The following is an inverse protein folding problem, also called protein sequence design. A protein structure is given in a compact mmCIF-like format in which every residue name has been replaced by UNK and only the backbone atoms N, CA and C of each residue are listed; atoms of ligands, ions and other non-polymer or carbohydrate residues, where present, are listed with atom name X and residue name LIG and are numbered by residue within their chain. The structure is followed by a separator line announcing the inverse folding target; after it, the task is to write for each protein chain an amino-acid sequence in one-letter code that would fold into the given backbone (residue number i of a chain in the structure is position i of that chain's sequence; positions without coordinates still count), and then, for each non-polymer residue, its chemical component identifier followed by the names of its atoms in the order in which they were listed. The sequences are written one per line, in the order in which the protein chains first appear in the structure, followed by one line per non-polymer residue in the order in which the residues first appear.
data_IF_518861808225
#
_entry.id   IF_518861808225
#
_cell.length_a   1.000
_cell.length_b   1.000
_cell.length_c   1.000
_cell.angle_alpha   90.00
_cell.angle_beta   90.00
_cell.angle_gamma   90.00
#
_symmetry.space_group_name_H-M   'P 1'
#
loop_
_entity.id
_entity.type
_entity.pdbx_description
1 polymer ?
#
# COMPACT_ATOMS: atom_id res chain seq x y z
N UNK A 1 -37.66 -11.14 -3.74
CA UNK A 1 -36.40 -10.65 -4.28
C UNK A 1 -36.76 -9.56 -2.85
N UNK A 2 -35.87 -8.81 -1.92
CA UNK A 2 -36.31 -7.72 -1.30
C UNK A 2 -35.08 -6.24 -1.23
N UNK A 3 -35.11 -5.77 -2.32
CA UNK A 3 -34.42 -4.68 -2.73
C UNK A 3 -34.35 -4.31 -1.13
N UNK A 4 -32.50 -4.23 -0.66
CA UNK A 4 -32.25 -3.58 0.33
C UNK A 4 -31.69 -1.91 -0.12
N UNK A 5 -32.30 -0.65 -0.06
CA UNK A 5 -32.48 0.78 0.18
C UNK A 5 -31.06 0.84 1.17
N UNK A 6 -30.46 1.21 -0.09
CA UNK A 6 -28.99 1.63 0.76
C UNK A 6 -29.54 2.93 1.52
N UNK A 7 -28.61 2.83 2.72
CA UNK A 7 -29.13 4.08 3.55
C UNK A 7 -28.47 5.27 3.47
N UNK A 8 -29.31 6.43 3.40
CA UNK A 8 -28.59 8.18 3.23
C UNK A 8 -27.43 8.20 4.01
N UNK A 9 -26.60 8.79 3.05
CA UNK A 9 -25.48 9.60 3.62
C UNK A 9 -25.62 10.28 4.72
N UNK A 10 -25.08 9.78 6.12
CA UNK A 10 -24.61 11.07 7.16
C UNK A 10 -24.30 11.94 6.41
N UNK A 11 -24.71 13.37 7.08
CA UNK A 11 -24.34 14.88 6.89
C UNK A 11 -22.41 14.83 7.40
N UNK A 12 -22.51 15.21 6.28
CA UNK A 12 -20.34 15.67 6.91
C UNK A 12 -20.56 15.64 8.17
N UNK A 13 -19.68 14.59 8.80
CA UNK A 13 -18.74 15.44 9.99
C UNK A 13 -17.93 16.26 10.37
N UNK A 14 -18.50 17.45 10.71
CA UNK A 14 -17.33 18.71 10.87
C UNK A 14 -16.45 18.59 11.66
N UNK A 15 -16.20 17.69 12.88
CA UNK A 15 -14.87 17.51 13.36
C UNK A 15 -13.58 16.58 12.62
N UNK A 16 -12.81 17.43 12.30
CA UNK A 16 -11.43 16.49 11.76
C UNK A 16 -11.22 15.88 12.76
N UNK A 17 -10.65 14.27 11.54
CA UNK A 17 -10.42 13.08 12.20
C UNK A 17 -8.88 13.69 12.90
N UNK A 18 -8.43 12.78 13.62
CA UNK A 18 -7.28 12.78 14.39
C UNK A 18 -6.06 11.69 14.07
N UNK A 19 -5.07 12.16 13.80
CA UNK A 19 -3.81 11.58 13.46
C UNK A 19 -3.39 11.17 14.64
N UNK A 20 -2.87 10.25 15.67
CA UNK A 20 -1.89 10.20 16.44
C UNK A 20 -0.57 10.08 15.62
N UNK A 21 0.69 10.56 16.26
CA UNK A 21 1.64 10.31 15.72
C UNK A 21 2.83 10.09 16.85
N UNK A 22 3.49 8.61 16.94
CA UNK A 22 4.64 8.39 17.28
C UNK A 22 6.04 8.64 17.04
N UNK A 23 6.95 9.79 17.40
CA UNK A 23 8.09 9.75 16.52
C UNK A 23 8.68 8.96 17.01
N UNK A 24 9.71 8.61 15.75
CA UNK A 24 11.16 7.73 15.98
C UNK A 24 12.00 8.48 16.68
N UNK A 25 11.93 9.90 17.09
CA UNK A 25 13.21 10.58 17.38
C UNK A 25 13.11 10.31 19.38
N UNK A 26 14.53 10.22 19.71
CA UNK A 26 14.55 9.74 21.14
C UNK A 26 15.47 10.53 21.57
N UNK A 27 15.22 11.66 22.63
CA UNK A 27 15.57 12.95 23.26
C UNK A 27 16.40 12.52 24.41
N UNK A 28 16.60 11.11 24.83
CA UNK A 28 17.05 10.92 25.82
C UNK A 28 17.18 9.65 25.97
N UNK A 29 18.51 8.51 26.60
CA UNK A 29 18.50 6.77 26.43
C UNK A 29 17.66 6.69 27.18
N UNK A 30 16.24 6.67 27.10
CA UNK A 30 15.27 6.24 28.57
C UNK A 30 14.70 5.23 27.39
N UNK A 31 14.38 4.02 27.89
CA UNK A 31 13.53 2.83 27.34
C UNK A 31 11.87 3.00 27.25
N UNK A 32 11.35 4.21 27.69
CA UNK A 32 9.97 4.62 27.87
C UNK A 32 10.00 5.72 26.65
N UNK A 33 11.01 6.38 26.19
CA UNK A 33 10.99 7.26 24.54
C UNK A 33 11.21 6.66 23.70
N UNK A 34 11.55 5.36 23.45
CA UNK A 34 12.00 4.56 22.06
C UNK A 34 10.54 4.17 21.44
N UNK A 35 10.36 4.09 20.20
CA UNK A 35 9.66 3.95 19.46
C UNK A 35 8.96 2.89 20.06
N UNK A 36 8.85 1.63 19.94
CA UNK A 36 8.35 0.68 20.57
C UNK A 36 7.52 0.98 21.68
N UNK A 37 7.29 1.68 22.52
CA UNK A 37 6.74 2.17 23.66
C UNK A 37 5.86 3.46 23.40
N UNK A 38 6.57 4.47 22.28
CA UNK A 38 5.82 5.32 21.74
C UNK A 38 4.56 4.67 21.00
N UNK A 39 4.61 3.53 20.52
CA UNK A 39 3.84 2.64 19.63
C UNK A 39 2.58 2.48 20.55
N UNK A 40 3.27 1.71 21.76
CA UNK A 40 2.32 1.20 22.75
C UNK A 40 1.16 2.64 23.70
N UNK A 41 1.86 3.09 23.84
CA UNK A 41 0.96 4.24 24.01
C UNK A 41 -0.01 5.19 22.81
N UNK A 42 0.41 5.07 21.82
CA UNK A 42 0.04 5.19 20.63
C UNK A 42 -1.35 4.41 20.95
N UNK A 43 -1.24 3.41 20.86
CA UNK A 43 -2.75 1.89 20.40
C UNK A 43 -3.59 2.24 21.54
N UNK A 44 -2.81 3.24 23.28
CA UNK A 44 -4.36 3.04 23.77
C UNK A 44 -4.98 4.15 23.81
N UNK A 45 -4.69 5.32 22.39
CA UNK A 45 -5.42 5.83 22.18
C UNK A 45 -7.12 5.56 21.50
N UNK A 46 -6.92 4.25 21.04
CA UNK A 46 -8.25 3.83 19.88
C UNK A 46 -9.18 2.63 21.42
N UNK A 47 -8.68 2.75 22.79
CA UNK A 47 -9.99 1.62 22.82
C UNK A 47 -10.05 0.92 22.28
N UNK A 48 -8.88 0.02 22.21
CA UNK A 48 -9.03 -1.09 21.26
C UNK A 48 -10.08 -1.97 22.94
N UNK A 49 -9.99 -2.02 24.01
CA UNK A 49 -11.08 -2.78 24.77
C UNK A 49 -12.29 -2.58 24.33
N UNK A 50 -13.07 -1.79 24.24
CA UNK A 50 -14.65 -1.55 23.62
C UNK A 50 -14.63 -2.18 22.01
N UNK A 51 -13.97 -1.26 21.11
CA UNK A 51 -13.60 -2.25 19.97
C UNK A 51 -13.59 -3.35 19.58
N UNK A 52 -12.54 -3.92 19.72
CA UNK A 52 -12.12 -5.41 19.59
C UNK A 52 -12.63 -6.51 20.65
N UNK A 53 -13.23 -6.49 21.92
CA UNK A 53 -13.49 -7.71 22.87
C UNK A 53 -14.30 -8.39 22.05
N UNK A 54 -13.93 -10.29 21.87
CA UNK A 54 -14.85 -10.71 21.74
C UNK A 54 -14.79 -11.10 19.87
N UNK A 55 -14.18 -9.97 19.24
CA UNK A 55 -13.90 -10.14 18.27
C UNK A 55 -12.73 -10.82 17.12
N UNK A 56 -13.42 -10.61 15.97
CA UNK A 56 -12.49 -11.79 15.04
C UNK A 56 -11.48 -10.25 14.02
N UNK A 57 -10.50 -10.33 14.77
CA UNK A 57 -9.38 -8.88 14.40
C UNK A 57 -8.59 -9.53 12.68
N UNK A 58 -8.86 -8.93 11.87
CA UNK A 58 -8.06 -8.94 10.76
C UNK A 58 -6.83 -8.28 10.49
N UNK A 59 -5.45 -8.05 10.66
CA UNK A 59 -4.51 -7.09 10.18
C UNK A 59 -4.24 -7.22 8.89
N UNK A 60 -4.34 -6.18 7.76
CA UNK A 60 -4.04 -6.17 6.49
C UNK A 60 -2.29 -5.63 6.73
N UNK A 61 -1.49 -6.87 5.78
CA UNK A 61 -0.27 -5.67 5.97
C UNK A 61 0.48 -6.30 4.85
N UNK A 62 1.50 -5.72 3.96
CA UNK A 62 2.17 -6.18 3.07
C UNK A 62 3.72 -7.09 3.74
N UNK A 63 3.68 -8.45 3.61
CA UNK A 63 4.94 -9.41 4.05
C UNK A 63 5.89 -9.40 3.02
N UNK A 64 6.10 -8.77 1.60
CA UNK A 64 6.87 -8.01 1.17
C UNK A 64 6.95 -9.52 -0.07
N UNK A 65 8.17 -9.34 -1.18
CA UNK A 65 8.50 -10.26 -1.94
C UNK A 65 9.83 -10.57 -2.23
N UNK A 66 10.19 -11.56 -2.64
CA UNK A 66 11.71 -11.50 -2.86
C UNK A 66 12.91 -11.97 -1.92
N UNK A 67 13.68 -10.58 -1.83
CA UNK A 67 15.18 -10.44 -0.94
C UNK A 67 14.75 -9.23 -0.39
N UNK A 68 13.59 -8.68 -0.50
CA UNK A 68 13.22 -7.50 0.32
C UNK A 68 13.57 -7.58 1.74
N UNK A 69 13.97 -6.68 2.36
CA UNK A 69 14.54 -6.44 3.88
C UNK A 69 14.33 -5.46 4.44
N UNK A 70 13.16 -4.47 3.96
CA UNK A 70 13.17 -2.91 4.32
C UNK A 70 11.51 -3.57 4.85
N UNK A 71 10.90 -4.41 4.92
CA UNK A 71 9.37 -4.66 5.29
C UNK A 71 9.68 -3.85 6.94
N UNK A 72 8.32 -4.05 7.60
CA UNK A 72 7.77 -3.36 8.87
C UNK A 72 8.46 -4.52 9.75
N UNK A 73 9.58 -4.20 10.91
CA UNK A 73 9.73 -5.01 11.67
C UNK A 73 8.53 -5.91 12.08
N UNK A 74 8.72 -7.19 12.57
CA UNK A 74 8.55 -7.95 13.17
C UNK A 74 7.74 -7.39 14.87
N UNK A 75 8.33 -6.92 15.11
CA UNK A 75 8.19 -6.52 16.61
C UNK A 75 7.31 -5.23 16.80
N UNK A 76 7.21 -4.60 15.89
CA UNK A 76 5.66 -3.55 15.96
C UNK A 76 4.65 -4.59 15.51
N UNK A 77 4.81 -5.42 14.41
CA UNK A 77 3.81 -6.29 14.90
C UNK A 77 3.14 -7.11 16.12
N UNK A 78 3.84 -7.63 16.70
CA UNK A 78 3.92 -8.46 17.82
C UNK A 78 4.10 -7.18 19.07
N UNK A 79 3.91 -6.05 18.93
CA UNK A 79 3.25 -5.18 20.34
C UNK A 79 2.14 -4.99 19.15
N UNK A 80 1.04 -4.54 18.25
CA UNK A 80 0.14 -4.34 17.72
C UNK A 80 -0.77 -6.25 18.16
N UNK A 81 0.08 -7.05 17.92
CA UNK A 81 -1.13 -8.49 18.50
C UNK A 81 -0.99 -8.66 19.99
N UNK A 82 0.20 -8.39 20.60
CA UNK A 82 -0.12 -8.04 22.29
C UNK A 82 -0.85 -7.47 22.84
N UNK A 83 -1.44 -6.05 22.13
CA UNK A 83 -2.32 -5.23 22.53
C UNK A 83 -4.18 -5.83 22.38
N UNK A 84 -3.72 -6.17 21.46
CA UNK A 84 -5.64 -6.82 20.54
C UNK A 84 -5.62 -7.83 21.90
N UNK A 85 -4.59 -8.78 22.26
CA UNK A 85 -4.92 -9.86 23.24
C UNK A 85 -5.28 -9.23 24.54
N UNK A 86 -4.88 -8.51 24.75
CA UNK A 86 -4.51 -7.86 26.37
C UNK A 86 -6.46 -7.04 26.23
N UNK A 87 -6.79 -6.64 24.95
CA UNK A 87 -8.24 -5.99 24.32
C UNK A 87 -8.55 -7.03 24.46
N UNK A 88 -8.59 -8.13 24.71
CA UNK A 88 -9.69 -9.29 24.55
C UNK A 88 -10.07 -9.56 23.05
N UNK A 89 -9.64 -9.32 22.14
CA UNK A 89 -10.28 -9.93 20.58
C UNK A 89 -9.51 -11.57 20.57
N UNK A 90 -11.16 -12.00 19.95
CA UNK A 90 -11.02 -13.33 20.31
C UNK A 90 -10.45 -14.50 19.24
N UNK A 91 -9.65 -13.66 18.13
CA UNK A 91 -8.77 -14.10 17.46
C UNK A 91 -8.36 -13.19 16.38
N UNK A 92 -7.09 -13.49 16.06
CA UNK A 92 -6.19 -12.57 15.54
C UNK A 92 -5.55 -13.22 14.33
N UNK A 93 -5.76 -12.30 13.10
CA UNK A 93 -4.64 -13.05 12.20
C UNK A 93 -3.94 -11.47 11.02
N UNK A 94 -3.14 -12.20 11.02
CA UNK A 94 -2.48 -10.86 9.97
C UNK A 94 -2.02 -11.58 8.37
N UNK A 95 -2.55 -10.79 7.43
CA UNK A 95 -3.07 -11.40 6.42
C UNK A 95 -2.16 -10.83 5.29
N UNK A 96 -1.80 -11.33 4.15
CA UNK A 96 -1.09 -10.98 2.62
C UNK A 96 -1.49 -11.81 1.64
N UNK A 97 -1.08 -11.33 0.37
CA UNK A 97 -1.49 -12.59 -0.21
C UNK A 97 -1.13 -14.07 -0.52
N UNK A 98 0.38 -13.84 -0.30
CA UNK A 98 1.32 -15.20 -0.49
C UNK A 98 2.19 -15.12 1.11
N UNK A 99 1.53 -15.84 2.40
CA UNK A 99 2.06 -16.20 3.09
C UNK A 99 3.45 -16.66 3.84
N UNK A 100 3.66 -17.06 2.62
CA UNK A 100 5.55 -18.27 2.23
C UNK A 100 6.25 -16.85 2.22
N UNK A 101 5.87 -15.68 1.32
CA UNK A 101 6.81 -14.08 1.21
C UNK A 101 7.36 -13.57 2.60
N UNK A 102 6.39 -14.04 3.17
CA UNK A 102 6.76 -13.22 5.29
C UNK A 102 7.60 -14.17 5.76
N UNK A 103 7.90 -15.78 5.24
CA UNK A 103 8.58 -16.46 6.23
C UNK A 103 9.64 -16.00 6.83
N UNK A 104 10.67 -16.14 5.35
CA UNK A 104 12.11 -15.06 5.76
C UNK A 104 12.25 -13.82 6.30
N UNK A 105 11.12 -13.23 6.65
CA UNK A 105 11.02 -11.68 7.49
C UNK A 105 10.77 -12.31 8.92
N UNK A 106 9.94 -13.36 9.29
CA UNK A 106 9.58 -13.78 10.69
C UNK A 106 8.35 -13.19 10.25
N UNK A 107 7.57 -13.33 9.39
CA UNK A 107 6.01 -13.15 9.35
C UNK A 107 5.66 -14.85 9.53
N UNK A 108 5.89 -15.35 10.87
CA UNK A 108 5.34 -16.98 11.48
C UNK A 108 4.21 -16.50 11.94
N UNK A 109 3.57 -17.65 12.61
CA UNK A 109 2.50 -17.61 13.35
C UNK A 109 3.59 -17.39 14.88
N UNK A 110 4.71 -17.95 14.89
CA UNK A 110 5.81 -18.44 16.06
C UNK A 110 6.11 -16.85 16.70
N UNK A 111 6.12 -15.99 15.51
CA UNK A 111 7.00 -14.80 15.58
C UNK A 111 6.04 -13.59 15.97
N UNK A 112 5.06 -13.80 15.14
CA UNK A 112 4.14 -12.60 15.35
C UNK A 112 2.76 -12.80 16.76
N UNK A 113 2.64 -14.16 16.95
CA UNK A 113 1.73 -14.29 17.82
C UNK A 113 0.21 -14.54 17.56
N UNK A 114 0.23 -14.60 16.55
CA UNK A 114 -1.24 -14.71 15.78
C UNK A 114 -1.33 -15.46 14.49
N UNK A 115 -2.41 -15.80 13.37
CA UNK A 115 -2.59 -16.49 12.51
C UNK A 115 -2.14 -15.69 11.55
N UNK A 116 -0.95 -16.50 10.56
CA UNK A 116 -1.08 -15.55 9.09
C UNK A 116 -1.47 -16.90 8.36
N UNK A 117 -2.38 -15.86 7.69
CA UNK A 117 -3.02 -16.31 6.62
C UNK A 117 -2.65 -15.78 4.92
N UNK A 118 -3.58 -16.44 4.53
CA UNK A 118 -3.64 -16.06 2.67
C UNK A 118 -5.13 -15.36 2.97
N UNK A 119 -4.85 -13.65 2.51
CA UNK A 119 -6.11 -12.75 2.07
C UNK A 119 -7.16 -13.41 1.49
N UNK A 120 -7.13 -14.51 0.66
CA UNK A 120 -8.18 -15.31 -0.37
C UNK A 120 -8.74 -16.70 0.45
N UNK A 121 -7.80 -16.94 1.93
CA UNK A 121 -8.52 -18.27 2.10
C UNK A 121 -7.26 -19.32 1.47
N UNK A 122 -7.18 -20.75 2.01
CA UNK A 122 -6.39 -21.52 1.88
C UNK A 122 -6.61 -21.78 0.61
N UNK A 123 -7.74 -22.12 -0.29
CA UNK A 123 -7.93 -22.40 -1.59
C UNK A 123 -7.67 -20.79 -2.53
N UNK A 124 -7.75 -20.50 -2.31
CA UNK A 124 -6.83 -18.84 -3.21
C UNK A 124 -8.44 -18.33 -3.74
N UNK A 125 -9.89 -18.70 -3.16
CA UNK A 125 -11.37 -18.49 -3.87
C UNK A 125 -12.05 -18.18 -2.91
N UNK A 126 -11.78 -17.64 -1.81
CA UNK A 126 -12.48 -16.66 -1.10
C UNK A 126 -13.13 -15.98 -0.95
N UNK A 127 -13.88 -15.01 -2.30
CA UNK A 127 -13.93 -13.72 -2.70
C UNK A 127 -15.27 -13.39 -2.59
N UNK A 128 -15.44 -12.10 -2.74
CA UNK A 128 -16.58 -11.57 -3.03
C UNK A 128 -16.73 -10.65 -3.89
N UNK A 129 -17.53 -10.81 -5.02
CA UNK A 129 -17.80 -10.28 -6.16
C UNK A 129 -18.09 -8.82 -6.04
N UNK A 130 -18.20 -7.75 -6.26
CA UNK A 130 -18.11 -5.98 -6.15
C UNK A 130 -18.58 -5.76 -7.90
N UNK A 131 -19.42 -5.21 -8.26
CA UNK A 131 -19.63 -4.23 -9.29
C UNK A 131 -19.14 -3.06 -9.05
N UNK A 132 -18.27 -2.36 -9.84
CA UNK A 132 -17.90 -1.14 -9.76
C UNK A 132 -18.11 -0.24 -11.02
N UNK A 133 -18.16 -0.58 -12.47
CA UNK A 133 -18.75 -0.13 -13.56
C UNK A 133 -18.13 1.35 -14.31
N UNK A 134 -16.68 0.53 -14.03
CA UNK A 134 -15.52 1.68 -14.19
C UNK A 134 -14.72 1.51 -15.27
N UNK A 135 -14.65 2.07 -16.61
CA UNK A 135 -14.01 1.66 -18.09
C UNK A 135 -14.19 0.14 -17.87
N UNK A 136 -12.27 -0.31 -18.25
CA UNK A 136 -12.34 -1.87 -18.02
C UNK A 136 -12.56 -2.62 -16.77
N UNK A 137 -12.61 -2.32 -15.75
CA UNK A 137 -12.90 -2.47 -14.37
C UNK A 137 -14.49 -2.35 -14.03
N UNK A 138 -14.77 -3.62 -14.08
CA UNK A 138 -16.44 -3.71 -14.11
C UNK A 138 -16.83 -4.42 -13.06
N UNK A 139 -16.17 -5.09 -12.80
CA UNK A 139 -16.31 -5.46 -11.21
C UNK A 139 -14.63 -6.22 -10.57
N UNK A 140 -15.15 -5.63 -9.15
CA UNK A 140 -13.99 -6.44 -8.26
C UNK A 140 -13.78 -7.49 -7.80
N UNK A 141 -12.82 -8.19 -7.49
CA UNK A 141 -12.91 -9.37 -6.24
C UNK A 141 -12.77 -9.28 -5.16
N UNK A 142 -13.21 -8.86 -4.24
CA UNK A 142 -12.33 -8.79 -2.76
C UNK A 142 -12.82 -9.99 -1.89
N UNK A 143 -11.24 -10.07 -1.07
CA UNK A 143 -10.76 -10.82 -0.19
C UNK A 143 -12.05 -10.88 0.92
N UNK A 144 -12.46 -12.39 0.91
CA UNK A 144 -13.33 -12.93 1.66
C UNK A 144 -12.74 -12.77 3.27
N UNK A 145 -11.17 -13.33 3.72
CA UNK A 145 -11.18 -13.03 4.91
C UNK A 145 -10.72 -11.94 5.74
N UNK A 146 -10.35 -10.74 4.24
CA UNK A 146 -10.55 -9.33 5.10
C UNK A 146 -12.15 -8.68 5.42
N UNK A 147 -13.13 -9.20 4.44
CA UNK A 147 -14.50 -8.19 4.46
C UNK A 147 -15.17 -9.25 5.75
N UNK A 148 -15.19 -10.06 6.33
CA UNK A 148 -15.67 -11.05 6.92
C UNK A 148 -15.02 -10.88 8.63
N UNK A 149 -13.86 -10.28 8.48
CA UNK A 149 -13.49 -9.76 9.96
C UNK A 149 -14.51 -9.08 10.85
N UNK A 150 -14.67 -8.57 11.68
CA UNK A 150 -15.49 -8.34 12.94
C UNK A 150 -14.80 -6.60 13.28
N UNK A 151 -13.54 -6.33 13.03
CA UNK A 151 -12.54 -5.06 12.73
C UNK A 151 -11.66 -5.34 12.01
N UNK A 152 -11.01 -3.96 11.28
CA UNK A 152 -10.00 -4.90 10.60
C UNK A 152 -9.05 -3.42 10.73
N UNK A 153 -7.69 -4.15 10.83
CA UNK A 153 -6.89 -2.88 10.89
C UNK A 153 -5.64 -3.17 9.71
N UNK A 154 -5.75 -1.91 9.03
CA UNK A 154 -4.71 -1.54 8.11
C UNK A 154 -3.55 -1.62 8.67
N UNK A 155 -2.29 -2.03 8.11
CA UNK A 155 -0.87 -1.83 9.31
C UNK A 155 0.51 -1.66 7.70
N UNK A 156 0.43 -0.49 7.56
CA UNK A 156 1.09 -0.19 6.05
C UNK A 156 2.65 0.22 6.29
N UNK A 157 3.22 -0.09 6.03
CA UNK A 157 4.50 0.61 5.07
C UNK A 157 4.70 1.66 4.57
N UNK A 158 5.20 2.91 4.46
CA UNK A 158 5.26 3.77 4.02
C UNK A 158 6.65 4.03 2.77
N UNK A 159 5.88 3.70 1.72
CA UNK A 159 7.48 4.08 0.63
C UNK A 159 6.81 4.48 -0.82
N UNK A 160 7.73 4.78 -1.45
CA UNK A 160 7.40 5.59 -2.74
C UNK A 160 7.02 4.36 -3.70
N UNK A 161 6.64 4.40 -4.95
CA UNK A 161 6.02 3.44 -6.02
C UNK A 161 5.99 4.15 -7.27
N UNK A 162 6.23 3.27 -8.13
CA UNK A 162 6.57 3.48 -9.57
C UNK A 162 5.39 4.02 -10.43
N UNK A 163 4.00 2.59 -10.04
CA UNK A 163 2.47 3.47 -10.61
C UNK A 163 1.90 4.15 -9.71
N UNK A 164 1.68 3.75 -8.42
CA UNK A 164 1.02 4.65 -7.47
C UNK A 164 1.51 6.05 -6.80
N UNK A 165 2.46 6.40 -7.31
CA UNK A 165 3.44 7.35 -6.47
C UNK A 165 3.83 7.47 -5.04
N UNK A 166 3.16 6.71 -4.51
CA UNK A 166 3.15 5.86 -2.88
C UNK A 166 2.86 4.49 -2.96
N UNK A 167 3.17 4.03 -1.36
CA UNK A 167 2.62 2.89 -1.24
C UNK A 167 2.51 3.02 0.69
N UNK A 168 0.87 3.15 0.78
CA UNK A 168 0.60 3.43 2.00
C UNK A 168 -0.96 2.51 2.23
N UNK A 169 -1.72 2.84 3.16
CA UNK A 169 -3.08 1.85 3.27
C UNK A 169 -3.90 1.87 2.13
N UNK A 170 -3.89 3.63 1.38
CA UNK A 170 -5.16 2.93 0.23
C UNK A 170 -4.80 2.20 -0.68
N UNK A 171 -3.22 1.91 -0.93
CA UNK A 171 -2.37 0.64 -1.84
C UNK A 171 -2.29 -0.54 -1.58
N UNK A 172 -2.19 -0.60 0.18
CA UNK A 172 -2.48 -2.07 0.70
C UNK A 172 -3.87 -2.38 0.63
N UNK A 173 -4.67 -1.78 0.81
CA UNK A 173 -6.46 -2.17 0.31
C UNK A 173 -6.43 -2.62 -0.88
N UNK A 174 -6.17 -1.39 -1.69
CA UNK A 174 -6.37 -1.57 -3.30
C UNK A 174 -6.55 -2.97 -4.09
N UNK A 175 -5.15 -2.60 -3.87
CA UNK A 175 -4.16 -4.16 -3.90
C UNK A 175 -4.19 -5.21 -3.23
N UNK A 176 -4.09 -5.57 -1.88
CA UNK A 176 -3.96 -6.27 -1.19
C UNK A 176 -5.12 -6.91 -0.91
N UNK A 177 -6.26 -6.23 -1.04
CA UNK A 177 -7.40 -7.04 -0.53
C UNK A 177 -8.25 -7.98 -1.80
N UNK A 178 -7.20 -7.61 -3.21
CA UNK A 178 -7.66 -7.87 -4.72
C UNK A 178 -7.01 -9.05 -5.10
N UNK A 179 -7.44 -10.06 -5.73
CA UNK A 179 -6.58 -11.05 -6.29
C UNK A 179 -5.94 -10.60 -7.58
N UNK A 180 -4.93 -11.12 -8.28
CA UNK A 180 -4.25 -10.89 -9.38
C UNK A 180 -5.03 -10.43 -10.70
N UNK A 181 -5.90 -11.49 -10.49
CA UNK A 181 -7.15 -10.83 -11.38
C UNK A 181 -7.66 -9.09 -11.48
N UNK A 182 -8.01 -8.41 -10.17
CA UNK A 182 -8.54 -7.36 -10.37
C UNK A 182 -7.50 -6.61 -10.41
N UNK A 183 -6.05 -6.86 -10.00
CA UNK A 183 -4.96 -5.85 -10.21
C UNK A 183 -4.93 -6.14 -11.78
N UNK A 184 -4.87 -6.88 -12.02
CA UNK A 184 -4.36 -7.30 -14.00
C UNK A 184 -5.56 -5.91 -14.68
N UNK A 185 -6.25 -6.07 -13.86
CA UNK A 185 -8.06 -5.01 -14.68
C UNK A 185 -7.27 -3.57 -14.08
N UNK A 186 -6.91 -3.24 -13.02
CA UNK A 186 -6.34 -1.86 -12.79
C UNK A 186 -5.26 -1.77 -12.98
N UNK A 187 -4.12 -2.43 -13.67
CA UNK A 187 -3.27 -2.00 -14.09
C UNK A 187 -3.28 -1.77 -15.67
N UNK A 188 -4.06 -2.52 -15.97
CA UNK A 188 -5.06 -1.91 -17.58
C UNK A 188 -5.28 -0.47 -17.51
N UNK A 189 -5.74 0.32 -16.65
CA UNK A 189 -6.72 1.56 -16.48
C UNK A 189 -5.30 2.33 -16.83
N UNK A 190 -3.74 2.39 -15.82
CA UNK A 190 -3.13 3.31 -16.63
C UNK A 190 -2.39 3.07 -17.73
N UNK A 191 -2.62 1.83 -18.78
CA UNK A 191 -2.43 2.03 -20.03
C UNK A 191 -1.13 1.10 -20.28
N UNK A 192 0.31 1.44 -20.49
CA UNK A 192 1.37 1.17 -20.52
C UNK A 192 2.07 0.85 -21.97
N UNK A 193 2.82 -0.18 -21.89
CA UNK A 193 3.89 -0.22 -23.09
C UNK A 193 2.75 -1.48 -24.03
N UNK A 194 2.14 -1.14 -24.48
CA UNK A 194 1.57 -2.19 -25.50
C UNK A 194 2.99 -2.56 -26.49
N UNK A 195 2.70 -3.55 -26.21
CA UNK A 195 4.02 -5.09 -26.86
C UNK A 195 3.42 -5.88 -28.34
N UNK A 196 4.44 -5.52 -29.27
CA UNK A 196 3.58 -6.22 -30.74
C UNK A 196 4.70 -7.57 -30.81
N UNK A 197 4.64 -8.76 -30.57
CA UNK A 197 5.47 -9.86 -30.71
C UNK A 197 5.91 -10.15 -31.94
N UNK A 198 5.21 -10.10 -33.02
CA UNK A 198 4.97 -10.41 -34.36
C UNK A 198 6.07 -9.40 -34.78
N UNK A 199 6.44 -8.21 -34.07
CA UNK A 199 7.11 -7.22 -35.03
C UNK A 199 8.42 -7.41 -34.06
N UNK A 200 8.64 -7.92 -33.20
CA UNK A 200 9.86 -8.32 -32.17
C UNK A 200 11.01 -9.21 -32.63
N UNK A 201 11.85 -9.01 -32.80
CA UNK A 201 12.76 -9.54 -33.77
C UNK A 201 13.55 -10.63 -32.27
N UNK A 202 13.50 -10.04 -30.94
CA UNK A 202 14.47 -10.29 -29.78
C UNK A 202 15.68 -10.12 -29.59
N UNK A 203 15.98 -8.53 -30.02
CA UNK A 203 17.27 -8.39 -29.79
C UNK A 203 17.55 -7.63 -28.71
N UNK A 204 16.96 -7.73 -27.55
CA UNK A 204 17.07 -7.57 -26.25
C UNK A 204 17.86 -5.90 -26.33
N UNK A 205 17.84 -4.76 -26.97
CA UNK A 205 18.31 -3.43 -26.85
C UNK A 205 17.40 -2.75 -25.93
N UNK A 206 16.18 -3.41 -25.93
CA UNK A 206 14.86 -2.64 -24.73
C UNK A 206 15.58 -3.10 -23.23
N UNK A 207 16.54 -4.13 -22.76
CA UNK A 207 16.79 -5.05 -21.85
C UNK A 207 17.78 -3.59 -20.89
N UNK A 208 19.25 -3.11 -21.43
CA UNK A 208 19.52 -2.48 -20.91
C UNK A 208 19.75 -1.17 -21.15
N UNK A 209 18.44 -1.01 -21.90
CA UNK A 209 17.90 0.26 -22.08
C UNK A 209 17.16 0.88 -20.92
N UNK A 210 16.72 -0.23 -19.89
CA UNK A 210 15.65 0.28 -19.24
C UNK A 210 16.41 0.79 -18.10
N UNK A 211 16.59 1.84 -17.42
CA UNK A 211 17.31 2.52 -16.27
C UNK A 211 16.56 1.78 -15.18
N UNK A 212 15.21 1.12 -14.70
CA UNK A 212 14.82 0.53 -13.44
C UNK A 212 15.24 -0.96 -13.83
N UNK A 213 15.29 -2.01 -14.62
CA UNK A 213 15.19 -2.95 -14.58
C UNK A 213 13.88 -3.66 -15.05
N UNK A 214 12.58 -2.90 -15.56
CA UNK A 214 11.19 -3.40 -15.60
C UNK A 214 11.29 -4.60 -16.83
N UNK A 215 12.63 -4.71 -17.62
CA UNK A 215 12.10 -5.80 -18.81
C UNK A 215 13.06 -6.59 -18.66
N UNK A 216 11.94 -8.27 -18.80
CA UNK A 216 12.88 -9.52 -18.70
C UNK A 216 12.73 -9.65 -20.08
N UNK A 217 13.87 -10.89 -19.97
CA UNK A 217 13.32 -11.68 -21.67
C UNK A 217 13.18 -13.00 -21.37
N UNK A 218 12.39 -13.70 -21.87
CA UNK A 218 12.48 -15.30 -22.08
C UNK A 218 12.72 -15.60 -23.69
N UNK A 219 14.13 -16.25 -23.11
CA UNK A 219 14.80 -16.66 -23.99
C UNK A 219 14.10 -18.36 -24.44
N UNK A 220 13.25 -18.95 -24.29
CA UNK A 220 12.51 -20.00 -24.67
C UNK A 220 11.50 -19.46 -25.43
N UNK A 221 10.63 -18.61 -25.14
CA UNK A 221 9.51 -18.05 -25.71
C UNK A 221 10.06 -16.82 -26.83
N UNK A 222 11.31 -16.24 -27.36
CA UNK A 222 11.71 -15.10 -27.43
C UNK A 222 10.84 -14.20 -27.37
N UNK A 223 10.58 -13.60 -26.32
CA UNK A 223 9.62 -12.66 -25.87
C UNK A 223 10.31 -11.79 -24.87
N UNK A 224 9.80 -10.42 -25.08
CA UNK A 224 9.83 -9.28 -23.66
C UNK A 224 8.96 -9.00 -23.14
N UNK A 225 8.81 -9.31 -21.28
CA UNK A 225 7.94 -9.03 -20.92
C UNK A 225 7.96 -7.54 -19.98
N UNK A 226 7.01 -7.02 -19.40
CA UNK A 226 7.53 -5.68 -18.20
C UNK A 226 6.94 -5.55 -17.15
N UNK A 227 7.88 -5.64 -16.30
CA UNK A 227 7.14 -5.51 -14.47
C UNK A 227 7.24 -4.30 -14.32
N UNK A 228 5.79 -4.09 -14.77
CA UNK A 228 5.34 -2.60 -14.55
C UNK A 228 5.41 -1.65 -12.99
N UNK A 229 5.72 -2.57 -12.03
CA UNK A 229 6.39 -2.21 -10.51
C UNK A 229 7.34 -1.17 -10.68
N UNK A 230 8.31 -1.27 -12.04
CA UNK A 230 9.62 -0.63 -12.30
C UNK A 230 9.77 -0.08 -13.01
N UNK A 231 8.33 0.11 -13.96
CA UNK A 231 8.61 0.77 -15.29
C UNK A 231 7.72 2.38 -14.17
N UNK A 232 8.85 3.36 -15.04
CA UNK A 232 8.47 4.95 -14.84
C UNK A 232 8.17 5.60 -16.30
N UNK A 233 8.04 4.30 -17.36
CA UNK A 233 7.56 5.12 -18.56
C UNK A 233 8.42 5.92 -19.02
N UNK A 234 9.39 6.03 -18.63
CA UNK A 234 10.87 7.06 -19.50
C UNK A 234 10.73 6.72 -21.07
N UNK A 235 10.30 5.83 -21.75
CA UNK A 235 10.16 5.65 -22.72
C UNK A 235 11.54 5.28 -23.21
N UNK A 236 12.14 4.88 -22.72
CA UNK A 236 14.15 4.57 -23.06
C UNK A 236 13.82 3.42 -24.18
N UNK A 237 13.43 2.34 -23.81
CA UNK A 237 12.90 0.90 -24.59
C UNK A 237 11.73 0.97 -25.91
N UNK A 238 10.96 1.94 -25.99
CA UNK A 238 10.18 2.57 -26.96
C UNK A 238 11.35 3.33 -27.93
N UNK A 239 12.20 4.12 -27.84
CA UNK A 239 13.02 5.03 -28.55
C UNK A 239 14.02 3.74 -28.97
N UNK A 240 14.35 3.05 -28.30
CA UNK A 240 16.18 2.16 -28.48
C UNK A 240 15.28 1.37 -29.95
N UNK A 241 13.80 0.75 -29.79
CA UNK A 241 12.91 -0.65 -30.71
C UNK A 241 13.54 -0.48 -32.29
N UNK A 242 13.96 -0.64 -32.70
CA UNK A 242 14.21 -1.07 -34.17
C UNK A 242 13.59 -1.28 -34.99
N UNK A 243 12.18 -1.87 -34.60
CA UNK A 243 10.94 -2.33 -34.99
C UNK A 243 9.67 -2.03 -34.50
N UNK A 244 9.83 -1.40 -33.64
CA UNK A 244 8.97 -0.09 -33.29
C UNK A 244 7.91 -1.17 -32.79
N UNK A 245 8.00 -2.27 -32.64
CA UNK A 245 7.60 -3.81 -31.24
C UNK A 245 7.05 -2.59 -30.27
N UNK A 246 7.31 -1.90 -29.91
CA UNK A 246 7.26 -1.24 -28.22
C UNK A 246 5.94 -0.05 -28.86
N UNK A 247 5.24 -0.02 -28.11
CA UNK A 247 4.57 1.82 -28.40
C UNK A 247 4.14 1.86 -26.97
N UNK A 248 4.14 3.41 -26.68
CA UNK A 248 2.89 3.88 -25.03
C UNK A 248 1.92 3.78 -25.64
N UNK A 249 0.77 3.53 -24.84
CA UNK A 249 -0.42 3.51 -24.98
C UNK A 249 -0.90 4.73 -24.55
N UNK A 250 -2.40 5.36 -24.27
CA UNK A 250 -2.58 6.55 -23.64
C UNK A 250 -2.70 6.06 -22.29
N UNK A 251 -2.22 6.40 -21.82
CA UNK A 251 -2.01 6.58 -20.09
C UNK A 251 -2.91 7.74 -19.37
N UNK A 252 -3.03 7.27 -18.75
CA UNK A 252 -4.34 7.68 -17.61
C UNK A 252 -3.81 7.09 -16.11
N UNK A 253 -2.55 7.75 -15.62
CA UNK A 253 -2.51 7.85 -14.32
C UNK A 253 -4.04 7.83 -13.46
N UNK A 254 -4.39 9.17 -13.76
CA UNK A 254 -5.61 9.55 -13.25
C UNK A 254 -6.91 8.40 -13.11
N UNK A 255 -6.59 7.39 -14.18
CA UNK A 255 -8.05 6.63 -14.29
C UNK A 255 -7.51 5.51 -13.37
N UNK A 256 -5.89 4.81 -13.58
CA UNK A 256 -5.17 4.14 -12.53
C UNK A 256 -5.81 4.16 -11.10
N UNK A 257 -5.66 5.55 -11.06
CA UNK A 257 -5.96 6.29 -9.00
C UNK A 257 -7.12 6.17 -9.01
N UNK A 258 -8.01 6.75 -10.00
CA UNK A 258 -9.83 6.21 -9.90
C UNK A 258 -10.23 4.99 -9.08
N UNK A 259 -9.34 3.99 -10.59
CA UNK A 259 -9.67 2.64 -9.78
C UNK A 259 -9.25 2.00 -8.74
N UNK A 260 -7.96 2.22 -8.16
CA UNK A 260 -8.03 2.46 -6.86
C UNK A 260 -8.75 3.04 -5.48
N UNK A 261 -8.90 4.23 -5.99
CA UNK A 261 -9.99 5.08 -4.97
C UNK A 261 -11.19 4.23 -5.12
N UNK A 262 -11.95 3.53 -6.06
CA UNK A 262 -13.10 3.00 -6.29
C UNK A 262 -12.96 1.64 -5.81
N UNK A 263 -11.92 1.18 -5.40
CA UNK A 263 -11.62 -0.25 -4.60
C UNK A 263 -11.69 0.10 -3.47
N UNK A 264 -11.19 0.67 -2.68
CA UNK A 264 -10.93 1.30 -1.63
C UNK A 264 -12.31 1.59 -0.89
N UNK A 265 -12.97 2.44 -1.94
CA UNK A 265 -14.42 3.14 -1.15
C UNK A 265 -15.75 1.66 -1.54
N UNK A 266 -15.52 0.50 -1.73
CA UNK A 266 -15.79 -0.05 -2.01
C UNK A 266 -15.56 -1.36 -1.18
N UNK A 267 -14.34 -1.44 -0.77
CA UNK A 267 -14.07 -2.32 0.58
C UNK A 267 -14.33 -1.46 2.02
N UNK A 268 -13.95 -0.21 2.33
CA UNK A 268 -14.88 0.58 3.46
C UNK A 268 -16.27 0.64 3.76
N UNK A 269 -16.97 0.18 2.39
CA UNK A 269 -18.17 0.05 2.75
C UNK A 269 -18.93 -1.33 3.36
N UNK A 270 -17.64 -2.19 3.68
CA UNK A 270 -18.13 -3.51 4.49
C UNK A 270 -18.13 -3.11 5.74
N UNK A 271 -17.64 -2.23 6.26
CA UNK A 271 -17.30 -1.69 7.79
C UNK A 271 -17.94 -1.38 8.42
N UNK A 272 -18.53 -0.76 9.56
CA UNK A 272 -18.74 0.56 10.15
C UNK A 272 -17.35 1.26 10.29
N UNK A 273 -17.80 2.58 10.10
CA UNK A 273 -16.28 3.27 11.09
C UNK A 273 -15.56 3.06 12.05
N UNK A 274 -16.35 2.96 12.80
CA UNK A 274 -15.66 2.11 14.65
C UNK A 274 -15.12 1.06 14.65
N UNK A 275 -15.25 0.43 13.25
CA UNK A 275 -14.75 -0.79 12.85
C UNK A 275 -13.08 -1.32 12.37
N UNK A 276 -12.57 0.45 11.92
CA UNK A 276 -11.49 0.41 11.11
C UNK A 276 -10.89 0.80 11.69
N UNK A 277 -9.26 0.38 11.58
CA UNK A 277 -8.08 1.08 12.18
C UNK A 277 -6.82 1.31 10.85
N UNK A 278 -5.72 2.31 10.63
CA UNK A 278 -5.31 2.72 9.85
C UNK A 278 -4.00 2.81 10.69
N UNK A 279 -2.68 1.73 10.40
CA UNK A 279 -1.59 2.34 10.96
C UNK A 279 -0.51 2.26 10.17
N UNK A 280 0.50 3.26 9.62
CA UNK A 280 1.28 3.77 8.62
C UNK A 280 2.83 3.64 9.31
N UNK A 281 3.31 2.67 8.93
CA UNK A 281 5.04 3.12 9.10
C UNK A 281 5.61 3.51 8.72
N UNK A 282 6.41 4.79 9.07
CA UNK A 282 7.31 5.52 7.97
C UNK A 282 8.58 5.13 8.96
N UNK A 283 9.50 3.94 8.60
CA UNK A 283 10.48 3.53 8.76
C UNK A 283 11.18 2.90 7.51
N UNK A 284 12.39 2.97 6.93
CA UNK A 284 12.80 2.45 6.29
C UNK A 284 12.68 3.10 4.47
N UNK A 285 12.17 4.04 4.60
CA UNK A 285 11.29 4.82 3.62
C UNK A 285 12.14 4.72 1.82
N UNK A 286 11.58 3.66 1.31
CA UNK A 286 12.18 3.29 0.29
C UNK A 286 11.96 4.07 -0.81
N UNK A 287 12.91 3.80 -2.04
CA UNK A 287 11.89 4.71 -3.49
C UNK A 287 11.17 3.71 -4.12
N UNK A 288 11.21 2.15 -3.52
CA UNK A 288 9.99 1.57 -4.58
C UNK A 288 9.41 0.30 -3.37
N UNK A 289 8.64 -0.13 -3.79
CA UNK A 289 6.84 -0.43 -2.99
C UNK A 289 7.89 -2.17 -2.33
N UNK A 290 7.61 -2.98 -1.67
CA UNK A 290 7.78 -4.07 -0.90
C UNK A 290 7.28 -4.82 -2.13
N UNK A 291 6.81 -4.73 -2.60
CA UNK A 291 6.47 -5.44 -3.67
C UNK A 291 6.99 -5.55 -4.62
N UNK A 292 8.01 -5.00 -5.35
CA UNK A 292 9.10 -5.16 -6.10
C UNK A 292 10.23 -6.12 -5.84
N UNK A 293 9.97 -6.76 -4.71
CA UNK A 293 10.72 -7.99 -4.34
C UNK A 293 12.24 -7.58 -4.09
N UNK A 294 12.63 -6.22 -4.38
CA UNK A 294 13.63 -5.56 -3.77
C UNK A 294 13.65 -4.72 -2.72
N UNK A 295 14.70 -3.82 -2.13
CA UNK A 295 15.04 -2.88 -1.53
C UNK A 295 16.22 -2.19 -1.43
N UNK A 296 16.05 -0.75 -1.41
CA UNK A 296 16.96 0.34 -1.44
C UNK A 296 17.54 0.93 -0.32
N UNK A 297 18.69 1.36 -0.20
CA UNK A 297 18.74 2.01 1.20
C UNK A 297 17.35 3.03 1.05
N UNK A 298 17.56 3.76 2.97
CA UNK A 298 16.20 4.65 3.11
C UNK A 298 16.38 6.13 1.95
N UNK A 299 15.41 6.81 1.76
CA UNK A 299 15.26 8.29 1.24
C UNK A 299 15.21 9.27 2.26
N UNK A 300 14.81 8.73 3.31
CA UNK A 300 14.72 9.68 4.12
C UNK A 300 14.62 9.11 5.88
N UNK A 301 15.48 9.60 6.94
CA UNK A 301 15.40 8.75 8.28
C UNK A 301 14.05 8.71 8.84
N UNK A 302 13.97 7.55 9.15
CA UNK A 302 12.98 6.79 10.51
C UNK A 302 12.62 7.83 10.94
N UNK A 303 10.86 8.38 10.34
CA UNK A 303 10.15 8.99 10.74
C UNK A 303 9.38 8.68 12.26
N UNK A 304 8.66 7.43 12.40
CA UNK A 304 7.75 7.59 13.37
C UNK A 304 6.37 6.47 12.75
N UNK A 305 5.78 6.11 13.54
CA UNK A 305 4.16 5.65 13.30
C UNK A 305 3.06 6.28 13.04
N UNK A 306 2.28 6.78 12.68
CA UNK A 306 0.80 7.64 12.20
C UNK A 306 -0.23 6.45 12.47
N UNK A 307 -1.23 6.76 13.15
CA UNK A 307 -2.59 6.43 13.36
C UNK A 307 -4.19 6.63 13.42
N UNK A 308 -4.96 6.67 12.65
CA UNK A 308 -6.23 7.08 12.53
C UNK A 308 -6.96 6.09 12.45
N UNK A 309 -8.85 6.13 12.65
CA UNK A 309 -9.37 5.74 12.49
C UNK A 309 -10.07 6.37 10.79
N UNK A 310 -9.74 7.41 10.36
CA UNK A 310 -9.64 7.59 9.48
C UNK A 310 -8.47 7.50 7.82
N UNK A 311 -8.68 6.70 6.68
CA UNK A 311 -7.54 6.48 5.95
C UNK A 311 -6.64 7.45 5.28
N UNK A 312 -7.49 8.26 4.79
CA UNK A 312 -7.42 9.33 3.86
C UNK A 312 -6.14 10.47 4.82
N UNK A 313 -6.86 10.89 6.08
CA UNK A 313 -6.38 11.50 7.03
C UNK A 313 -4.60 10.61 7.71
N UNK A 314 -4.61 9.35 8.16
CA UNK A 314 -3.49 8.19 7.84
C UNK A 314 -2.73 8.60 7.11
N UNK A 315 -3.15 8.16 5.80
CA UNK A 315 -2.13 8.48 4.96
C UNK A 315 -1.47 9.71 4.00
N UNK A 316 -2.57 10.90 4.05
CA UNK A 316 -2.04 12.25 4.02
C UNK A 316 -1.07 12.76 5.14
N UNK A 317 -1.35 12.26 6.68
CA UNK A 317 -0.12 12.55 7.47
C UNK A 317 1.19 12.43 7.27
N UNK A 318 1.01 11.29 6.93
CA UNK A 318 2.39 9.86 6.51
C UNK A 318 2.90 10.57 5.28
N UNK A 319 2.10 10.99 4.25
CA UNK A 319 2.96 11.98 3.16
C UNK A 319 3.02 12.93 3.89
N UNK A 320 2.64 14.17 4.11
CA UNK A 320 2.81 15.39 5.09
C UNK A 320 4.20 15.25 5.67
N UNK A 321 4.27 14.07 6.88
CA UNK A 321 6.04 14.39 7.36
C UNK A 321 7.26 13.73 6.33
N UNK A 322 6.94 13.73 5.35
CA UNK A 322 8.05 13.41 4.26
C UNK A 322 8.32 14.83 3.12
N UNK A 323 9.39 15.32 3.79
CA UNK A 323 9.58 16.38 3.07
C UNK A 323 11.14 16.18 1.89
N UNK A 324 11.25 16.78 1.09
CA UNK A 324 12.26 16.52 0.24
C UNK A 324 13.52 17.36 0.68
N UNK A 325 13.86 17.97 1.19
CA UNK A 325 14.87 18.12 2.31
C UNK A 325 15.95 17.35 2.98
N UNK A 326 14.65 16.33 3.54
CA UNK A 326 15.08 15.00 4.12
C UNK A 326 15.78 13.97 3.43
N UNK A 327 16.14 14.12 2.19
CA UNK A 327 16.16 12.99 1.54
C UNK A 327 17.99 12.83 1.35
N UNK A 328 18.38 11.74 1.84
CA UNK A 328 19.29 11.21 2.65
C UNK A 328 20.54 11.35 0.98
N UNK A 329 21.69 11.52 1.43
CA UNK A 329 22.80 11.79 0.29
C UNK A 329 23.18 10.39 -0.33
N UNK A 330 22.63 9.25 0.13
CA UNK A 330 22.71 8.00 -0.35
C UNK A 330 21.42 6.90 -0.40
N UNK A 331 20.30 7.74 -0.76
CA UNK A 331 18.95 7.20 -0.74
C UNK A 331 18.41 7.16 -2.10
N UNK A 332 19.05 7.48 -2.95
CA UNK A 332 18.94 7.43 -4.58
C UNK A 332 19.90 7.02 -4.99
N UNK A 333 19.66 6.02 -6.47
CA UNK A 333 21.17 5.15 -7.38
C UNK A 333 21.49 6.78 -7.90
N UNK A 334 23.07 6.15 -8.05
CA UNK A 334 23.80 7.36 -8.59
C UNK A 334 23.39 7.64 -10.13
N UNK A 335 22.96 8.90 -10.17
CA UNK A 335 22.64 9.55 -11.65
C UNK A 335 21.17 9.08 -11.70
N UNK A 336 20.65 9.04 -10.68
CA UNK A 336 19.00 9.53 -10.96
C UNK A 336 18.77 10.77 -10.62
N UNK A 337 18.00 11.85 -11.94
CA UNK A 337 17.53 12.78 -12.19
C UNK A 337 16.12 12.61 -11.22
N UNK A 338 15.56 14.00 -10.40
CA UNK A 338 14.95 13.84 -9.90
C UNK A 338 13.58 15.18 -11.00
N UNK A 339 12.27 14.38 -11.24
CA UNK A 339 11.11 15.22 -12.00
C UNK A 339 10.71 16.69 -10.96
N UNK A 340 10.42 17.08 -11.68
CA UNK A 340 9.65 18.93 -11.30
C UNK A 340 8.26 18.23 -10.15
N UNK A 341 8.33 18.64 -9.00
CA UNK A 341 7.70 18.34 -8.30
C UNK A 341 7.60 18.89 -6.92
N UNK A 342 6.51 18.81 -5.78
CA UNK A 342 6.15 19.42 -4.24
C UNK A 342 6.60 18.53 -3.14
N UNK A 343 6.31 16.85 -3.73
CA UNK A 343 6.56 16.02 -2.84
C UNK A 343 7.48 15.35 -2.75
N UNK A 344 8.79 14.61 -2.22
CA UNK A 344 9.63 13.56 -2.45
C UNK A 344 9.05 12.82 -3.36
N UNK A 345 8.01 12.01 -3.25
CA UNK A 345 8.14 10.67 -4.22
C UNK A 345 7.40 11.36 -5.80
N UNK A 346 6.77 12.10 -5.60
CA UNK A 346 6.53 13.36 -7.06
C UNK A 346 7.80 13.31 -7.72
N UNK A 347 8.76 14.03 -7.28
CA UNK A 347 10.24 14.56 -7.68
C UNK A 347 10.71 13.17 -8.23
N UNK A 348 10.68 12.04 -7.08
CA UNK A 348 11.13 10.62 -7.47
C UNK A 348 10.09 9.61 -9.03
N UNK A 349 9.13 9.79 -8.85
CA UNK A 349 8.48 9.01 -9.27
C UNK A 349 7.35 10.06 -10.88
N UNK A 350 7.44 10.79 -10.96
CA UNK A 350 6.95 11.73 -11.50
C UNK A 350 5.30 11.79 -12.02
N UNK A 351 4.50 11.58 -10.41
CA UNK A 351 3.13 11.24 -9.95
C UNK A 351 3.08 12.03 -8.72
N UNK A 352 1.92 12.75 -8.51
CA UNK A 352 1.49 13.63 -7.45
C UNK A 352 1.40 12.41 -6.38
N UNK A 353 1.67 11.98 -5.46
CA UNK A 353 1.00 11.07 -4.28
C UNK A 353 -0.01 11.15 -3.97
N UNK A 354 -0.83 12.54 -3.55
CA UNK A 354 -1.97 13.09 -3.03
C UNK A 354 -3.45 12.66 -4.38
N UNK A 355 -3.07 12.31 -5.60
CA UNK A 355 -4.29 12.55 -6.35
C UNK A 355 -5.14 11.20 -6.07
N UNK A 356 -4.89 9.95 -5.41
CA UNK A 356 -5.49 8.94 -5.37
C UNK A 356 -6.39 8.91 -4.21
N UNK A 357 -5.99 9.66 -3.05
CA UNK A 357 -7.02 10.68 -1.66
C UNK A 357 -7.21 11.00 -2.40
N UNK A 358 -7.03 12.35 -2.58
CA UNK A 358 -8.55 13.51 -3.03
C UNK A 358 -9.59 12.65 -3.72
N UNK A 359 -9.50 11.40 -4.66
CA UNK A 359 -9.96 10.91 -5.37
C UNK A 359 -11.13 10.08 -4.67
N UNK A 360 -10.33 8.98 -3.56
CA UNK A 360 -11.14 8.80 -2.33
C UNK A 360 -11.74 9.56 -1.49
N UNK A 361 -11.20 10.75 -1.18
CA UNK A 361 -12.20 11.61 -0.44
C UNK A 361 -13.61 11.89 -1.35
N UNK A 362 -13.70 12.30 -2.71
CA UNK A 362 -14.85 12.50 -3.24
C UNK A 362 -15.30 11.37 -3.45
N UNK A 363 -15.37 10.09 -3.37
CA UNK A 363 -15.99 9.09 -3.35
C UNK A 363 -16.82 9.11 -1.47
N UNK A 364 -16.41 9.90 -0.73
CA UNK A 364 -17.04 9.62 0.63
C UNK A 364 -15.75 8.96 1.30
N UNK A 365 -14.71 8.22 0.77
CA UNK A 365 -13.91 7.22 1.71
C UNK A 365 -12.90 7.93 2.95
N UNK A 366 -13.41 9.06 3.49
CA UNK A 366 -12.25 9.71 4.74
C UNK A 366 -12.40 11.33 4.30
N UNK A 367 -11.20 11.91 4.90
CA UNK A 367 -11.03 13.53 4.80
C UNK A 367 -9.48 13.70 4.62
N UNK A 368 -9.20 14.74 4.34
CA UNK A 368 -7.81 14.64 4.03
C UNK A 368 -7.01 16.00 5.19
N UNK A 369 -8.52 16.97 5.49
CA UNK A 369 -8.13 17.63 6.73
C UNK A 369 -7.87 16.86 8.01
N UNK A 370 -6.94 16.91 8.80
CA UNK A 370 -6.63 16.22 9.93
C UNK A 370 -5.92 17.11 11.19
N UNK A 371 -6.04 16.98 12.71
CA UNK A 371 -5.46 17.18 13.47
C UNK A 371 -4.15 16.07 13.69
N UNK A 372 -2.80 16.64 13.77
CA UNK A 372 -1.92 16.02 14.40
C UNK A 372 -1.89 15.68 15.60
N UNK A 373 -1.53 14.73 16.44
CA UNK A 373 -1.53 14.89 18.22
C UNK A 373 -0.33 13.87 18.16
N UNK A 374 0.70 14.54 18.27
CA UNK A 374 2.46 13.84 18.92
C UNK A 374 2.33 13.15 20.90
N UNK A 375 2.73 11.82 20.41
CA UNK A 375 2.55 11.18 21.29
C UNK A 375 3.80 11.02 22.40
N UNK A 376 4.06 11.67 23.40
CA UNK A 376 4.85 11.66 24.21
C UNK A 376 5.50 10.58 24.80
#
# INVERSE_FOLDING_TARGET
MATRTSPARPAPNTVKPVVYFADAAVTRMESSLTLPAKFKRLLEKFDLPARVKDKRVGIKMHFGGDIGYTTISPVFIRILVQALKDAGARHIKAMDNNPADGIARGYTREVLGCDVVSTFGASQKYLYHEPIGFKTLDEALLSGEAVDCDYFIDFSHIKGHGDCGFGGALKNIAMGVTPPETRGKLHRLEGGIAYDPKKCTFCKKCLPACPNGAINADEKAKRVSFFFHHCTYCQHCILICPTHALKLTNRRFEDFAEGMARITALFLKKFKPENLLFINVLLNITMFCDCSGLSTPALVPDLGIVASTDLIAADTAALDLIKPEQLLPNGLPKGRELCAGTHLFEQIHGKDPYVMLQLLERLGGGRSDYTLTEIK
#
